data_IF_023435785089
#
_entry.id   IF_023435785089
#
_cell.length_a   1.000
_cell.length_b   1.000
_cell.length_c   1.000
_cell.angle_alpha   90.00
_cell.angle_beta   90.00
_cell.angle_gamma   90.00
#
_symmetry.space_group_name_H-M   'P 1'
#
loop_
_entity.id
_entity.type
_entity.pdbx_description
1 polymer ?
#
# COMPACT_ATOMS: atom_id res chain seq x y z
N UNK A 1 20.34 10.72 -9.42
CA UNK A 1 19.67 12.28 -9.61
C UNK A 1 18.41 12.34 -10.04
N UNK A 2 18.19 11.14 -10.63
CA UNK A 2 16.47 11.23 -11.17
C UNK A 2 15.37 10.85 -10.57
N UNK A 3 16.00 9.43 -9.73
CA UNK A 3 14.90 8.53 -9.36
C UNK A 3 14.55 9.31 -7.79
N UNK A 4 13.37 9.46 -7.84
CA UNK A 4 12.64 9.63 -6.16
C UNK A 4 13.55 9.49 -5.17
N UNK A 5 13.94 10.06 -4.29
CA UNK A 5 14.82 10.32 -3.32
C UNK A 5 14.03 9.59 -1.94
N UNK A 6 15.69 8.57 -1.36
CA UNK A 6 15.39 7.31 -0.68
C UNK A 6 14.73 5.87 -1.02
N UNK A 7 14.54 6.40 -2.38
CA UNK A 7 13.95 5.09 -3.30
C UNK A 7 15.16 4.38 -3.55
N UNK A 8 16.40 4.78 -3.50
CA UNK A 8 17.62 3.98 -4.27
C UNK A 8 18.48 3.66 -3.08
N UNK A 9 18.10 3.84 -1.79
CA UNK A 9 18.59 3.57 -0.27
C UNK A 9 17.39 2.53 0.24
N UNK A 10 16.22 2.33 -0.26
CA UNK A 10 15.13 0.88 0.28
C UNK A 10 15.74 0.02 0.04
N UNK A 11 14.86 -1.24 0.99
CA UNK A 11 15.56 -2.16 0.56
C UNK A 11 15.20 -2.90 -0.44
N UNK A 12 13.94 -2.27 -1.14
CA UNK A 12 13.78 -2.32 -2.74
C UNK A 12 14.59 -2.59 -3.42
N UNK A 13 15.81 -1.22 -3.58
CA UNK A 13 16.70 -1.68 -4.55
C UNK A 13 17.69 -1.54 -3.74
N UNK A 14 18.26 -1.97 -2.27
CA UNK A 14 19.52 -2.44 -1.90
C UNK A 14 18.97 -3.10 -0.76
N UNK A 15 18.80 -4.28 -1.00
CA UNK A 15 18.35 -5.02 -0.13
C UNK A 15 19.49 -5.86 0.88
N UNK A 16 21.04 -5.80 0.97
CA UNK A 16 21.69 -6.36 1.49
C UNK A 16 22.33 -5.24 2.66
N UNK A 17 21.84 -4.03 2.40
CA UNK A 17 22.15 -2.38 3.22
C UNK A 17 24.27 -2.51 3.22
N UNK A 18 24.17 -3.06 2.26
CA UNK A 18 25.87 -2.53 1.81
C UNK A 18 26.02 -1.40 1.12
N UNK A 19 24.81 -0.62 0.56
CA UNK A 19 25.52 0.98 0.02
C UNK A 19 25.24 0.31 -1.27
N UNK A 20 24.63 -0.36 -1.98
CA UNK A 20 25.31 -0.79 -3.35
C UNK A 20 23.91 -0.72 -3.77
N UNK A 21 23.51 -0.36 -4.86
CA UNK A 21 22.15 -0.85 -5.63
C UNK A 21 22.54 -1.96 -6.71
N UNK A 22 21.34 -2.93 -6.54
CA UNK A 22 21.05 -4.14 -6.93
C UNK A 22 19.86 -4.23 -8.19
N UNK A 23 18.85 -3.43 -7.64
CA UNK A 23 17.58 -3.68 -8.69
C UNK A 23 17.32 -2.39 -8.63
N UNK A 24 17.07 -1.82 -9.85
CA UNK A 24 16.76 -0.36 -10.73
C UNK A 24 14.95 -0.57 -10.76
N UNK A 25 14.59 0.39 -9.82
CA UNK A 25 13.16 1.10 -9.66
C UNK A 25 12.75 1.37 -11.37
N UNK A 26 11.76 0.59 -11.88
CA UNK A 26 10.96 1.93 -13.09
C UNK A 26 10.15 2.18 -12.54
N UNK A 27 8.74 1.82 -12.06
CA UNK A 27 7.48 2.51 -11.56
C UNK A 27 7.57 2.56 -10.19
N UNK A 28 6.97 3.80 -10.05
CA UNK A 28 6.58 3.91 -8.59
C UNK A 28 4.50 4.59 -8.35
N UNK A 29 4.22 3.61 -8.18
CA UNK A 29 2.88 3.73 -8.24
C UNK A 29 2.02 4.07 -6.73
N UNK A 30 1.24 5.02 -6.07
CA UNK A 30 0.82 5.51 -4.59
C UNK A 30 -0.26 4.11 -4.39
N UNK A 31 -0.16 3.65 -3.25
CA UNK A 31 -0.87 2.88 -2.55
C UNK A 31 -1.46 3.58 -1.16
N UNK A 32 -2.70 3.62 -1.17
CA UNK A 32 -3.73 4.37 -0.29
C UNK A 32 -5.25 3.35 -0.18
N UNK A 33 -6.19 4.28 0.18
CA UNK A 33 -7.44 3.84 0.42
C UNK A 33 -8.17 4.60 -1.38
N UNK A 34 -8.46 3.98 -1.80
CA UNK A 34 -9.49 3.76 -2.93
C UNK A 34 -10.94 4.00 -2.75
N UNK A 35 -11.77 5.30 -3.74
CA UNK A 35 -13.18 5.51 -3.23
C UNK A 35 -13.51 6.19 -4.37
N UNK A 36 -14.71 6.34 -4.36
CA UNK A 36 -15.60 7.07 -4.94
C UNK A 36 -15.68 8.57 -4.72
N UNK A 37 -15.36 9.24 -5.35
CA UNK A 37 -14.92 10.99 -5.36
C UNK A 37 -16.29 11.51 -5.26
N UNK A 38 -17.27 10.87 -6.36
CA UNK A 38 -18.56 11.48 -6.83
C UNK A 38 -19.40 11.47 -5.25
N UNK A 39 -19.49 10.08 -4.85
CA UNK A 39 -20.35 9.31 -3.85
C UNK A 39 -19.67 10.64 -2.43
N UNK A 40 -18.79 10.97 -2.50
CA UNK A 40 -18.47 11.75 -1.40
C UNK A 40 -19.00 13.14 -1.51
N UNK A 41 -18.84 13.50 -2.87
CA UNK A 41 -19.22 15.10 -3.56
C UNK A 41 -20.76 14.64 -3.08
N UNK A 42 -21.43 14.18 -3.18
CA UNK A 42 -23.21 14.01 -3.36
C UNK A 42 -23.50 13.65 -1.82
N UNK A 43 -23.03 13.41 -1.17
CA UNK A 43 -23.13 13.40 0.60
C UNK A 43 -22.27 14.06 1.27
N UNK A 44 -21.73 15.18 0.67
CA UNK A 44 -20.57 16.51 1.28
C UNK A 44 -19.62 15.50 2.43
N UNK A 45 -19.38 14.31 2.08
CA UNK A 45 -18.18 13.69 3.07
C UNK A 45 -16.59 13.99 2.66
N UNK A 46 -15.81 14.03 3.55
CA UNK A 46 -14.46 14.07 3.18
C UNK A 46 -13.78 12.54 3.57
N UNK A 47 -12.56 12.65 3.11
CA UNK A 47 -11.61 11.68 3.39
C UNK A 47 -11.33 11.89 4.46
N UNK A 48 -11.45 11.00 5.61
CA UNK A 48 -10.98 11.14 7.11
C UNK A 48 -9.42 10.86 7.19
N UNK A 49 -8.79 11.49 8.65
CA UNK A 49 -7.61 12.05 8.49
C UNK A 49 -7.18 11.02 9.34
N UNK A 50 -8.21 10.84 10.98
CA UNK A 50 -8.08 10.27 12.02
C UNK A 50 -8.61 8.40 11.58
N UNK A 51 -8.42 8.13 12.48
CA UNK A 51 -8.89 6.57 12.76
C UNK A 51 -10.48 7.08 13.64
N UNK A 52 -10.74 8.13 14.30
CA UNK A 52 -11.82 8.59 14.51
C UNK A 52 -12.86 8.94 13.45
N UNK A 53 -12.60 9.74 12.74
CA UNK A 53 -12.67 10.34 11.28
C UNK A 53 -13.59 9.13 10.82
N UNK A 54 -12.57 7.89 10.20
CA UNK A 54 -12.87 6.65 9.69
C UNK A 54 -13.98 6.15 9.87
N UNK A 55 -13.95 6.04 11.61
CA UNK A 55 -15.09 5.18 11.91
C UNK A 55 -16.47 5.95 12.36
N UNK A 56 -16.40 7.28 12.25
CA UNK A 56 -17.17 8.31 12.22
C UNK A 56 -18.11 8.57 11.09
N UNK A 57 -17.30 8.16 9.80
CA UNK A 57 -17.58 8.15 8.23
C UNK A 57 -18.39 6.52 8.17
N UNK A 58 -17.80 5.29 9.20
CA UNK A 58 -18.07 4.23 8.68
C UNK A 58 -19.57 4.22 9.20
N UNK A 59 -20.40 5.10 10.48
CA UNK A 59 -21.23 5.47 11.13
C UNK A 59 -22.46 5.92 9.90
N UNK A 60 -22.24 7.55 9.17
CA UNK A 60 -22.83 7.79 8.19
C UNK A 60 -23.16 6.63 6.92
N UNK A 61 -22.10 6.22 6.56
CA UNK A 61 -22.24 5.24 5.29
C UNK A 61 -23.15 3.65 5.73
N UNK A 62 -23.02 3.41 6.79
CA UNK A 62 -24.42 2.22 7.64
C UNK A 62 -25.61 3.13 7.57
N UNK A 63 -26.16 4.18 7.99
CA UNK A 63 -27.25 5.02 7.55
C UNK A 63 -28.14 4.49 6.19
N UNK A 64 -27.07 4.93 5.07
CA UNK A 64 -27.18 4.15 3.72
C UNK A 64 -27.07 3.09 3.14
N UNK A 65 -26.83 1.88 4.05
CA UNK A 65 -26.11 0.83 3.38
C UNK A 65 -25.53 0.31 2.51
N UNK A 66 -24.10 1.34 2.80
CA UNK A 66 -22.70 0.92 2.48
C UNK A 66 -22.08 1.18 3.56
N UNK A 67 -21.26 -0.11 3.19
CA UNK A 67 -20.02 -0.39 4.39
C UNK A 67 -18.54 0.49 4.46
N UNK A 68 -17.91 0.50 5.37
CA UNK A 68 -16.94 1.26 5.22
C UNK A 68 -15.61 0.76 4.62
N UNK A 69 -15.37 -0.61 4.54
CA UNK A 69 -14.64 -1.09 4.08
C UNK A 69 -14.92 -2.29 4.02
N UNK A 70 -13.60 -2.26 2.36
CA UNK A 70 -13.41 -4.02 1.88
C UNK A 70 -12.21 -3.98 1.08
N UNK A 71 -11.59 -4.98 1.51
CA UNK A 71 -10.39 -5.71 0.87
C UNK A 71 -10.78 -6.98 0.24
N UNK A 72 -9.14 -7.53 -0.55
CA UNK A 72 -8.98 -8.11 -1.07
C UNK A 72 -9.15 -9.93 -0.64
N UNK A 73 -9.92 -10.25 -0.06
CA UNK A 73 -10.13 -11.12 1.12
C UNK A 73 -9.12 -12.57 0.52
N UNK A 74 -9.06 -13.16 -0.43
CA UNK A 74 -8.51 -14.27 -0.33
C UNK A 74 -6.43 -13.33 -0.74
N UNK A 75 -6.45 -12.01 -1.13
CA UNK A 75 -5.38 -11.81 -1.27
C UNK A 75 -5.11 -10.49 0.14
N UNK A 76 -4.96 -10.69 1.16
CA UNK A 76 -5.27 -9.96 2.25
C UNK A 76 -3.60 -9.15 2.46
N UNK A 77 -2.63 -9.23 1.74
CA UNK A 77 -1.61 -8.65 1.65
C UNK A 77 -1.52 -7.08 1.03
N UNK A 78 -2.75 -6.61 0.27
CA UNK A 78 -3.25 -5.42 0.01
C UNK A 78 -3.38 -4.31 1.16
N UNK A 79 -3.79 -4.95 2.52
CA UNK A 79 -3.98 -4.10 3.59
C UNK A 79 -2.41 -3.40 3.71
N UNK A 80 -1.68 -3.77 3.51
CA UNK A 80 -0.33 -3.75 3.32
C UNK A 80 -0.33 -2.15 3.48
N UNK A 81 -1.19 -1.54 2.51
CA UNK A 81 -1.41 0.07 2.07
C UNK A 81 -1.72 1.10 3.00
N UNK A 82 -2.37 0.52 3.64
CA UNK A 82 -2.79 1.01 4.84
C UNK A 82 -1.85 0.62 6.39
N UNK A 83 -1.63 -0.51 6.64
CA UNK A 83 -1.01 -0.83 7.64
C UNK A 83 0.74 -0.29 7.91
N UNK A 84 1.22 -0.03 6.83
CA UNK A 84 2.46 0.18 7.34
C UNK A 84 2.31 1.51 7.07
N UNK A 85 1.43 2.03 6.38
CA UNK A 85 1.61 4.11 7.10
C UNK A 85 1.05 4.32 7.93
N UNK A 86 -0.13 3.73 8.49
CA UNK A 86 -0.15 4.09 10.05
C UNK A 86 0.52 3.28 10.88
N UNK A 87 1.24 2.24 10.88
CA UNK A 87 2.47 2.21 12.05
C UNK A 87 3.47 3.12 11.58
N UNK A 88 4.25 3.56 10.41
CA UNK A 88 4.92 4.27 10.16
C UNK A 88 4.89 6.05 10.70
N UNK A 89 3.36 6.80 10.50
CA UNK A 89 2.54 7.62 11.14
C UNK A 89 3.10 7.47 12.79
N UNK A 90 2.09 6.55 13.18
CA UNK A 90 2.30 6.02 14.84
C UNK A 90 3.44 5.78 15.69
N UNK A 91 4.02 5.20 14.67
CA UNK A 91 5.63 4.66 15.64
C UNK A 91 7.05 4.99 15.21
N UNK A 92 6.43 6.50 13.87
CA UNK A 92 7.72 6.83 13.40
C UNK A 92 8.87 6.14 11.95
N UNK A 93 8.67 6.80 11.29
CA UNK A 93 9.59 6.45 9.71
C UNK A 93 10.91 5.77 9.92
N UNK A 94 11.62 5.96 11.06
CA UNK A 94 12.38 5.14 11.26
C UNK A 94 12.47 3.88 12.12
N UNK A 95 11.62 3.81 12.90
CA UNK A 95 11.11 2.70 13.82
C UNK A 95 10.22 1.39 12.21
N UNK A 96 9.96 1.86 10.92
CA UNK A 96 10.28 1.01 9.98
C UNK A 96 11.24 0.49 9.82
N UNK A 97 11.96 1.17 9.45
CA UNK A 97 13.83 0.19 9.40
C UNK A 97 13.64 -1.22 10.21
N UNK A 98 13.58 -0.91 11.25
CA UNK A 98 13.81 -1.76 12.31
C UNK A 98 12.56 -3.15 12.14
N UNK A 99 11.29 -2.32 11.74
CA UNK A 99 10.07 -3.32 11.38
C UNK A 99 10.77 -4.46 9.79
N UNK A 100 11.07 -3.76 9.13
CA UNK A 100 11.78 -4.17 7.73
C UNK A 100 12.98 -5.38 8.00
N UNK A 101 13.89 -5.07 9.08
CA UNK A 101 14.75 -5.72 9.47
C UNK A 101 14.11 -6.67 10.75
N UNK A 102 13.17 -7.01 10.33
CA UNK A 102 12.68 -8.36 11.65
C UNK A 102 13.16 -7.81 13.38
N UNK A 103 13.23 -6.71 13.60
CA UNK A 103 13.95 -6.56 14.93
C UNK A 103 12.78 -6.60 15.63
N UNK A 104 13.08 -7.63 16.94
CA UNK A 104 11.88 -7.95 18.00
C UNK A 104 11.85 -6.82 18.93
N UNK A 105 10.27 -6.34 19.09
CA UNK A 105 10.25 -5.33 19.95
C UNK A 105 9.95 -3.99 19.05
N UNK A 106 10.01 -4.09 17.75
CA UNK A 106 9.74 -3.33 16.62
C UNK A 106 7.59 -2.74 17.01
N UNK A 107 7.39 -3.47 17.21
CA UNK A 107 6.22 -3.61 17.30
C UNK A 107 5.50 -3.44 18.71
N UNK A 108 6.46 -3.41 19.96
CA UNK A 108 5.69 -3.33 21.28
C UNK A 108 5.21 -2.46 21.58
N UNK A 109 5.54 -1.31 21.18
CA UNK A 109 4.55 0.17 21.76
C UNK A 109 3.07 0.40 21.93
N UNK A 110 2.49 1.19 22.87
CA UNK A 110 1.05 1.46 22.62
C UNK A 110 0.95 1.80 21.33
N UNK A 111 1.42 2.61 20.99
CA UNK A 111 1.27 3.04 19.48
C UNK A 111 0.62 2.31 18.47
N UNK A 112 1.66 1.62 18.16
CA UNK A 112 1.99 0.29 17.49
C UNK A 112 0.62 -0.51 17.74
N UNK A 113 0.50 -0.75 19.08
CA UNK A 113 -1.02 -2.16 19.31
C UNK A 113 -2.65 -0.96 19.17
N UNK A 114 -2.34 0.12 19.28
CA UNK A 114 -3.44 1.06 18.92
C UNK A 114 -3.90 0.66 17.54
N UNK A 115 -3.11 1.02 16.50
CA UNK A 115 -3.07 0.90 15.33
C UNK A 115 -3.32 -0.51 15.07
N UNK A 116 -3.16 -2.03 15.42
CA UNK A 116 -3.27 -3.18 14.91
C UNK A 116 -5.01 -3.26 16.09
N UNK A 117 -5.53 -2.43 16.44
CA UNK A 117 -6.79 -2.66 17.12
C UNK A 117 -7.76 -2.17 16.46
N UNK A 118 -6.81 -0.42 15.91
CA UNK A 118 -8.14 0.12 15.16
C UNK A 118 -8.54 -0.74 13.94
N UNK A 119 -7.08 -1.52 13.17
CA UNK A 119 -7.50 -2.62 12.06
C UNK A 119 -8.76 -3.34 12.04
N UNK A 120 -8.38 -4.54 13.64
CA UNK A 120 -9.15 -5.45 14.20
C UNK A 120 -10.60 -4.84 14.09
N UNK A 121 -10.86 -3.75 14.82
CA UNK A 121 -11.79 -2.71 14.92
C UNK A 121 -12.61 -2.86 13.68
N UNK A 122 -11.94 -2.69 12.26
CA UNK A 122 -13.00 -2.66 10.90
C UNK A 122 -14.00 -3.77 10.77
N UNK A 123 -13.68 -5.19 11.19
CA UNK A 123 -14.12 -6.26 11.30
C UNK A 123 -15.27 -6.21 12.41
N UNK A 124 -14.64 -6.81 13.48
CA UNK A 124 -15.19 -6.80 15.63
C UNK A 124 -16.55 -5.69 15.16
N UNK A 125 -16.51 -4.54 14.63
CA UNK A 125 -17.22 -3.23 14.85
C UNK A 125 -18.42 -3.24 13.81
N UNK A 126 -18.13 -4.30 12.41
CA UNK A 126 -18.69 -4.31 11.87
C UNK A 126 -19.06 -3.06 10.74
N UNK A 127 -17.80 -3.01 10.29
CA UNK A 127 -17.31 -1.51 9.45
C UNK A 127 -16.68 -2.14 7.63
N UNK A 128 -16.72 -3.77 8.48
CA UNK A 128 -16.42 -4.73 6.93
C UNK A 128 -17.56 -4.91 6.32
N UNK A 129 -17.40 -4.92 4.92
CA UNK A 129 -18.23 -5.35 4.22
C UNK A 129 -18.54 -6.64 4.15
N UNK A 130 -19.79 -7.60 4.46
CA UNK A 130 -20.37 -8.92 4.53
C UNK A 130 -19.81 -10.17 3.27
N UNK A 131 -19.12 -10.95 3.72
CA UNK A 131 -18.50 -11.48 3.25
C UNK A 131 -17.25 -11.33 2.08
N UNK A 132 -16.49 -10.17 2.53
CA UNK A 132 -15.20 -9.64 1.47
C UNK A 132 -14.35 -10.88 2.35
N UNK A 133 -13.81 -11.31 3.40
CA UNK A 133 -12.88 -12.69 3.45
C UNK A 133 -12.75 -13.62 2.35
N UNK A 134 -14.28 -13.67 1.77
CA UNK A 134 -14.05 -14.88 0.87
C UNK A 134 -14.06 -14.03 -1.06
N UNK A 135 -13.57 -12.32 -0.92
CA UNK A 135 -13.70 -12.06 -2.18
C UNK A 135 -12.42 -12.21 -3.15
N UNK A 136 -12.47 -12.39 -4.27
CA UNK A 136 -11.33 -12.12 -5.01
C UNK A 136 -11.00 -10.93 -5.41
N UNK A 137 -10.01 -11.08 -5.93
CA UNK A 137 -9.36 -9.49 -6.57
C UNK A 137 -10.48 -8.69 -6.74
N UNK A 138 -10.92 -9.20 -8.59
CA UNK A 138 -12.04 -8.37 -8.85
C UNK A 138 -13.29 -8.27 -8.23
N UNK A 139 -14.04 -9.37 -7.91
CA UNK A 139 -14.72 -9.01 -7.05
C UNK A 139 -14.99 -8.22 -5.94
N UNK A 140 -14.25 -7.77 -4.91
CA UNK A 140 -13.80 -6.43 -4.55
C UNK A 140 -13.83 -5.58 -4.68
N UNK A 141 -13.03 -5.24 -5.78
CA UNK A 141 -12.41 -4.00 -6.28
C UNK A 141 -13.74 -3.79 -7.13
N UNK A 142 -15.11 -4.19 -7.76
CA UNK A 142 -16.09 -4.37 -8.21
C UNK A 142 -17.20 -3.83 -7.40
N UNK A 143 -17.11 -4.75 -6.36
CA UNK A 143 -18.33 -4.13 -5.23
C UNK A 143 -17.98 -2.86 -4.24
N UNK A 144 -16.77 -2.45 -4.13
CA UNK A 144 -15.92 -0.84 -4.20
C UNK A 144 -16.65 -0.21 -5.07
N UNK A 145 -16.63 -0.48 -6.49
CA UNK A 145 -17.08 0.72 -7.47
C UNK A 145 -18.21 0.62 -7.63
N UNK A 146 -19.32 -0.18 -7.66
CA UNK A 146 -20.84 -0.25 -7.28
C UNK A 146 -21.23 0.44 -5.78
N UNK A 147 -20.32 0.78 -4.95
CA UNK A 147 -21.15 1.75 -4.16
C UNK A 147 -21.45 0.84 -2.98
N UNK A 148 -21.11 -0.78 -2.80
CA UNK A 148 -20.83 -1.61 -1.21
C UNK A 148 -20.31 -1.11 -0.56
N UNK A 149 -19.06 -0.81 -0.79
CA UNK A 149 -17.99 -0.39 0.29
C UNK A 149 -17.68 1.44 -0.16
N UNK A 150 -17.30 2.10 0.96
CA UNK A 150 -16.34 3.43 0.97
C UNK A 150 -15.44 3.63 0.59
N UNK A 151 -14.17 2.48 0.87
CA UNK A 151 -13.07 1.87 0.80
C UNK A 151 -12.59 1.06 0.63
N UNK A 152 -11.60 0.41 0.00
CA UNK A 152 -10.65 -0.68 -0.65
C UNK A 152 -9.09 -0.05 -0.65
N UNK A 153 -8.24 -1.08 -0.06
CA UNK A 153 -6.87 -0.50 -0.18
C UNK A 153 -6.39 -1.03 -1.42
N UNK A 154 -5.49 -0.18 -1.79
CA UNK A 154 -5.11 -0.54 -4.12
C UNK A 154 -4.03 0.70 -3.94
N UNK A 155 -3.96 0.33 -4.91
CA UNK A 155 -3.17 1.66 -5.61
C UNK A 155 -3.63 2.30 -7.15
N UNK A 156 -3.32 3.30 -7.91
CA UNK A 156 -3.52 3.94 -8.79
C UNK A 156 -3.47 2.98 -10.28
N UNK A 157 -3.46 1.82 -10.17
CA UNK A 157 -3.39 1.02 -11.24
C UNK A 157 -4.47 0.65 -11.27
N UNK A 158 -5.38 0.50 -10.19
CA UNK A 158 -7.16 -0.22 -9.93
C UNK A 158 -7.74 0.56 -11.37
N UNK A 159 -7.98 1.78 -11.75
CA UNK A 159 -8.56 2.23 -12.83
C UNK A 159 -8.11 1.35 -14.21
N UNK A 160 -6.52 1.26 -14.56
CA UNK A 160 -6.86 0.51 -15.69
C UNK A 160 -6.74 -1.02 -15.44
N UNK A 161 -6.87 -1.51 -14.74
CA UNK A 161 -7.30 -2.69 -13.77
C UNK A 161 -8.84 -3.11 -14.68
N UNK A 162 -9.13 -2.09 -13.78
CA UNK A 162 -11.05 -2.30 -13.77
C UNK A 162 -11.68 -1.27 -14.86
N UNK A 163 -10.89 -1.15 -15.70
CA UNK A 163 -11.35 -0.47 -16.87
C UNK A 163 -12.49 -0.98 -17.58
N UNK A 164 -12.61 -2.20 -17.76
CA UNK A 164 -14.07 -2.63 -18.45
C UNK A 164 -15.10 -3.21 -17.27
N UNK A 165 -15.14 -3.00 -15.97
CA UNK A 165 -16.00 -3.33 -15.04
C UNK A 165 -17.03 -2.53 -14.97
N UNK A 166 -17.95 -3.00 -14.52
CA UNK A 166 -19.24 -2.32 -13.97
C UNK A 166 -19.03 -1.08 -13.02
N UNK A 167 -19.56 0.04 -12.68
CA UNK A 167 -19.89 0.44 -11.96
C UNK A 167 -20.67 1.87 -11.40
N UNK A 168 -20.95 2.32 -10.62
CA UNK A 168 -21.71 3.34 -10.05
C UNK A 168 -22.05 4.20 -11.18
N UNK A 169 -22.87 5.08 -11.56
CA UNK A 169 -22.83 5.90 -12.57
C UNK A 169 -21.88 7.31 -11.80
N UNK A 170 -21.55 7.72 -13.04
CA UNK A 170 -20.96 8.63 -12.21
C UNK A 170 -19.86 8.97 -11.44
N UNK A 171 -19.30 7.04 -11.37
CA UNK A 171 -17.86 6.80 -10.64
C UNK A 171 -16.65 7.59 -11.09
N UNK A 172 -15.76 8.05 -9.94
CA UNK A 172 -14.54 8.48 -10.66
C UNK A 172 -13.88 8.39 -9.06
N UNK A 173 -12.17 7.74 -9.35
CA UNK A 173 -11.41 7.25 -8.36
C UNK A 173 -10.86 8.53 -7.59
N UNK A 174 -11.01 8.43 -6.54
CA UNK A 174 -9.76 8.76 -5.36
C UNK A 174 -9.03 7.80 -4.94
N UNK A 175 -7.65 8.88 -3.85
CA UNK A 175 -7.22 7.84 -3.30
C UNK A 175 -6.86 9.05 -2.18
N UNK A 176 -6.93 8.00 -0.94
CA UNK A 176 -6.64 9.28 0.05
C UNK A 176 -5.36 8.24 1.21
N UNK A 177 -4.79 8.91 1.82
CA UNK A 177 -3.91 7.88 3.03
C UNK A 177 -5.06 7.19 4.14
N UNK A 178 -3.73 6.22 4.40
CA UNK A 178 -4.27 5.79 5.54
C UNK A 178 -5.02 6.39 6.77
N UNK A 179 -5.75 6.43 7.84
CA UNK A 179 -5.82 7.06 8.81
C UNK A 179 -4.78 7.39 10.17
N UNK A 180 -4.72 8.03 10.52
CA UNK A 180 -3.62 8.38 11.87
C UNK A 180 -4.49 8.36 13.08
N UNK A 181 -3.50 8.08 14.28
CA UNK A 181 -4.26 8.06 15.55
C UNK A 181 -4.54 9.49 16.01
N UNK A 182 -3.64 10.37 15.83
CA UNK A 182 -4.11 12.15 16.74
C UNK A 182 -4.15 12.43 15.17
N UNK A 183 -4.61 14.06 15.11
CA UNK A 183 -4.49 15.25 13.77
C UNK A 183 -3.34 15.59 14.17
N UNK A 184 -2.64 15.98 13.02
CA UNK A 184 -1.44 16.57 12.88
C UNK A 184 -0.31 15.50 12.82
N UNK A 185 0.23 14.39 12.78
CA UNK A 185 0.65 13.00 12.84
C UNK A 185 1.29 13.14 11.11
N UNK A 186 2.37 12.91 10.92
CA UNK A 186 2.91 13.16 9.53
C UNK A 186 2.06 11.94 8.93
N UNK A 187 1.33 11.65 7.62
CA UNK A 187 0.49 10.98 7.28
C UNK A 187 1.80 10.49 6.02
N UNK A 188 1.66 8.97 6.05
CA UNK A 188 2.66 8.34 4.75
C UNK A 188 1.72 7.77 3.74
N UNK A 189 1.99 8.01 2.67
CA UNK A 189 1.77 6.67 1.44
C UNK A 189 2.88 6.17 0.68
N UNK A 190 2.51 4.81 0.98
CA UNK A 190 2.95 3.68 0.48
C UNK A 190 3.23 3.50 -1.15
N UNK A 191 4.12 3.09 -1.80
CA UNK A 191 4.51 3.36 -2.91
C UNK A 191 4.84 1.64 -3.25
N UNK A 192 3.77 1.10 -4.11
CA UNK A 192 4.41 -0.32 -4.72
C UNK A 192 5.72 0.56 -5.88
N UNK A 193 6.72 -0.46 -5.77
CA UNK A 193 7.29 -0.24 -7.10
C UNK A 193 8.31 -1.15 -7.58
N UNK A 194 7.71 -1.16 -9.03
CA UNK A 194 8.37 -2.55 -10.35
C UNK A 194 9.65 -2.16 -10.49
N UNK A 195 10.42 -2.99 -10.85
CA UNK A 195 11.97 -2.81 -10.70
C UNK A 195 12.19 -3.84 -11.93
N UNK A 196 13.62 -3.75 -12.15
CA UNK A 196 14.49 -4.54 -13.01
C UNK A 196 15.64 -5.00 -12.04
N UNK A 197 15.91 -5.55 -12.65
CA UNK A 197 17.39 -6.69 -12.00
C UNK A 197 18.00 -7.11 -13.61
N UNK A 198 19.48 -7.14 -13.48
CA UNK A 198 20.24 -8.14 -14.44
C UNK A 198 21.07 -9.35 -13.81
N UNK A 199 20.19 -10.74 -13.92
CA UNK A 199 21.00 -11.66 -13.05
C UNK A 199 22.76 -11.77 -13.48
N UNK A 200 23.21 -12.22 -12.42
CA UNK A 200 24.34 -12.70 -12.30
C UNK A 200 25.63 -13.44 -13.29
N UNK A 201 24.10 -14.39 -13.79
CA UNK A 201 24.53 -15.10 -14.94
C UNK A 201 24.01 -14.70 -16.75
N UNK A 202 23.67 -13.54 -16.16
CA UNK A 202 22.96 -12.97 -17.67
C UNK A 202 24.22 -12.97 -18.93
N UNK A 203 23.77 -13.47 -20.20
CA UNK A 203 24.99 -13.87 -21.23
C UNK A 203 25.46 -12.39 -22.23
N UNK A 204 24.95 -11.39 -21.91
CA UNK A 204 24.79 -9.93 -22.36
C UNK A 204 24.79 -8.95 -20.94
N UNK A 205 25.66 -8.76 -20.53
CA UNK A 205 25.34 -7.60 -18.98
C UNK A 205 25.48 -6.13 -19.44
N UNK A 206 26.40 -5.98 -20.63
CA UNK A 206 26.37 -4.77 -20.46
C UNK A 206 25.44 -4.07 -21.96
N UNK A 207 24.72 -4.84 -22.26
CA UNK A 207 24.15 -4.45 -22.89
C UNK A 207 22.49 -4.77 -22.35
N UNK A 208 22.49 -5.54 -21.19
CA UNK A 208 21.46 -5.17 -20.78
C UNK A 208 21.21 -3.87 -19.69
N UNK A 209 22.36 -3.49 -19.43
CA UNK A 209 22.90 -2.24 -18.71
C UNK A 209 22.55 -1.22 -20.09
N UNK A 210 22.64 -1.46 -21.18
CA UNK A 210 22.68 -0.20 -22.11
C UNK A 210 20.60 -0.21 -22.18
N UNK A 211 20.41 -1.31 -22.14
CA UNK A 211 18.75 -1.67 -22.42
C UNK A 211 17.86 -0.47 -21.02
N UNK A 212 18.49 -1.06 -19.80
CA UNK A 212 18.15 -0.24 -18.54
C UNK A 212 18.45 1.35 -18.62
N UNK A 213 19.59 1.58 -19.52
CA UNK A 213 19.94 3.26 -19.41
C UNK A 213 18.76 3.72 -20.30
N UNK A 214 18.49 2.84 -21.60
CA UNK A 214 17.52 3.66 -22.87
C UNK A 214 16.18 3.95 -22.06
N UNK A 215 15.47 2.26 -20.82
CA UNK A 215 14.39 2.45 -20.38
C UNK A 215 13.87 4.19 -19.41
N UNK A 216 15.01 4.79 -18.67
CA UNK A 216 15.21 6.12 -18.47
C UNK A 216 15.09 7.25 -19.03
N UNK A 217 15.02 7.18 -20.61
CA UNK A 217 15.24 8.34 -21.20
C UNK A 217 13.50 8.89 -21.56
N UNK A 218 13.55 10.46 -21.64
CA UNK A 218 12.51 11.32 -21.59
C UNK A 218 11.69 10.18 -22.55
N UNK A 219 11.88 9.22 -23.90
CA UNK A 219 10.76 8.98 -24.66
C UNK A 219 10.38 7.85 -24.37
N UNK A 220 11.34 6.83 -23.61
CA UNK A 220 10.46 5.38 -22.79
C UNK A 220 9.83 5.97 -21.84
N UNK A 221 10.22 7.16 -20.63
CA UNK A 221 8.82 7.18 -20.04
C UNK A 221 7.54 7.86 -20.69
N UNK A 222 7.71 8.36 -21.99
CA UNK A 222 6.18 8.79 -22.44
C UNK A 222 5.64 7.59 -22.91
N UNK A 223 6.75 6.58 -23.51
CA UNK A 223 6.32 5.44 -24.27
C UNK A 223 5.38 4.83 -23.02
N UNK A 224 6.01 4.71 -22.05
CA UNK A 224 5.34 3.79 -20.51
C UNK A 224 4.05 4.66 -20.71
N UNK A 225 3.94 5.47 -20.07
CA UNK A 225 2.76 6.10 -19.75
C UNK A 225 1.94 6.13 -20.76
N UNK A 226 2.01 6.28 -22.17
CA UNK A 226 1.02 6.15 -23.24
C UNK A 226 0.91 4.33 -23.11
N UNK A 227 1.49 3.65 -23.18
CA UNK A 227 1.00 2.26 -23.23
C UNK A 227 0.14 1.35 -21.74
N UNK A 228 1.07 1.70 -20.99
CA UNK A 228 0.75 1.03 -19.70
C UNK A 228 -0.06 2.06 -19.16
N UNK A 229 -0.49 3.29 -18.52
CA UNK A 229 -0.70 3.93 -18.04
C UNK A 229 -0.03 4.53 -16.54
N UNK A 230 1.38 4.21 -16.36
CA UNK A 230 2.25 3.97 -15.33
C UNK A 230 3.15 5.58 -15.33
N UNK A 231 3.40 5.86 -13.86
CA UNK A 231 4.47 6.97 -14.04
C UNK A 231 5.74 6.18 -13.72
N UNK A 232 6.98 6.63 -14.13
CA UNK A 232 8.10 6.15 -13.87
C UNK A 232 8.70 6.75 -12.33
N UNK A 233 9.29 5.80 -11.82
CA UNK A 233 9.61 6.16 -10.33
C UNK A 233 10.90 7.31 -10.48
N UNK A 234 10.31 8.62 -10.86
CA UNK A 234 11.44 9.45 -11.74
C UNK A 234 10.71 11.35 -10.48
N UNK A 235 11.90 12.19 -10.43
CA UNK A 235 11.07 13.06 -9.38
C UNK A 235 10.54 14.05 -10.49
N UNK A 236 10.67 13.93 -12.35
CA UNK A 236 9.44 14.84 -12.84
C UNK A 236 9.08 13.66 -13.84
N UNK A 237 8.84 12.63 -13.84
CA UNK A 237 7.87 11.86 -14.03
C UNK A 237 6.50 12.18 -14.57
N UNK A 238 5.79 13.31 -13.39
CA UNK A 238 4.23 13.51 -13.57
C UNK A 238 4.40 14.70 -14.27
N UNK A 239 5.07 15.45 -14.28
CA UNK A 239 4.80 16.56 -14.86
C UNK A 239 4.83 16.53 -16.55
N UNK A 240 5.99 15.27 -16.83
CA UNK A 240 6.11 14.25 -18.62
C UNK A 240 5.28 13.99 -18.83
N UNK A 241 4.14 13.10 -17.69
CA UNK A 241 3.39 12.23 -18.56
C UNK A 241 1.77 12.80 -18.20
N UNK A 242 1.70 14.03 -17.92
CA UNK A 242 0.49 15.05 -17.44
C UNK A 242 -0.21 14.72 -19.07
N UNK A 243 -1.43 15.08 -18.79
CA UNK A 243 -2.17 14.63 -20.60
C UNK A 243 -1.82 13.60 -21.15
N UNK A 244 -0.86 12.36 -20.55
CA UNK A 244 -0.45 11.02 -21.40
C UNK A 244 -1.61 9.70 -20.75
N UNK A 245 -0.92 9.86 -19.38
CA UNK A 245 -1.96 9.02 -19.01
C UNK A 245 -3.76 10.02 -18.61
N UNK A 246 -4.08 8.61 -18.01
CA UNK A 246 -5.32 8.91 -17.72
C UNK A 246 -5.93 10.00 -16.57
N UNK A 247 -6.77 11.22 -16.66
CA UNK A 247 -6.72 11.79 -15.63
C UNK A 247 -7.47 10.99 -14.26
N UNK A 248 -8.07 10.02 -14.08
CA UNK A 248 -7.78 9.67 -12.76
C UNK A 248 -6.47 8.96 -12.29
N UNK A 249 -5.78 8.27 -12.88
CA UNK A 249 -4.34 8.23 -12.45
C UNK A 249 -3.43 8.68 -12.18
N UNK A 250 -3.47 9.99 -13.06
CA UNK A 250 -2.87 11.43 -12.57
C UNK A 250 -3.31 12.29 -10.98
N UNK A 251 -4.62 12.24 -11.38
CA UNK A 251 -5.40 12.62 -9.97
C UNK A 251 -5.05 12.11 -8.25
N UNK A 252 -5.03 10.42 -9.01
CA UNK A 252 -4.78 9.59 -7.60
C UNK A 252 -2.71 10.02 -6.80
N UNK A 253 -2.33 10.81 -8.17
CA UNK A 253 -0.78 10.90 -7.19
C UNK A 253 -1.00 12.40 -6.89
N UNK A 254 -1.99 12.59 -6.38
CA UNK A 254 -2.23 14.08 -5.74
C UNK A 254 -2.58 13.71 -4.07
N UNK A 255 -2.00 12.34 -3.73
CA UNK A 255 -2.30 11.46 -2.43
C UNK A 255 -1.20 12.26 -1.80
N UNK A 256 0.02 12.51 -2.93
CA UNK A 256 1.15 12.86 -2.50
C UNK A 256 1.42 14.45 -2.01
N UNK A 257 0.08 15.03 -1.81
CA UNK A 257 0.08 16.59 -1.31
C UNK A 257 -1.06 16.17 0.08
N UNK A 258 -1.22 14.80 0.36
CA UNK A 258 -1.47 14.69 1.66
C UNK A 258 -0.39 14.08 2.44
N UNK A 259 0.24 12.91 2.28
CA UNK A 259 0.96 12.10 2.78
C UNK A 259 2.39 12.31 2.22
N UNK A 260 3.45 11.98 2.83
CA UNK A 260 4.95 12.08 2.30
C UNK A 260 4.82 10.35 1.82
N UNK A 261 5.64 10.28 0.80
CA UNK A 261 6.32 9.33 0.12
C UNK A 261 7.09 8.31 1.10
N UNK A 262 6.56 7.52 0.68
CA UNK A 262 7.23 6.57 1.56
C UNK A 262 7.22 4.72 0.81
N UNK A 263 8.08 3.94 1.11
CA UNK A 263 8.59 2.62 0.64
C UNK A 263 9.06 1.75 1.60
N UNK A 264 8.29 0.71 1.75
CA UNK A 264 8.43 -0.33 2.46
C UNK A 264 8.84 -2.01 1.40
N UNK A 265 9.75 -2.45 2.41
CA UNK A 265 10.33 -3.64 1.93
C UNK A 265 11.06 -4.70 2.55
N UNK A 266 10.67 -5.71 2.79
CA UNK A 266 11.05 -6.71 3.72
C UNK A 266 12.96 -6.79 3.60
N UNK A 267 13.63 -6.54 4.60
CA UNK A 267 15.44 -7.17 4.14
C UNK A 267 15.45 -8.50 4.11
N UNK A 268 16.79 -8.76 3.45
CA UNK A 268 16.27 -10.23 3.00
C UNK A 268 16.77 -11.02 3.85
N UNK A 269 15.90 -12.03 3.91
CA UNK A 269 15.71 -13.44 5.27
C UNK A 269 16.85 -14.06 5.52
N UNK A 270 17.62 -14.43 6.47
CA UNK A 270 18.96 -15.55 6.69
C UNK A 270 18.00 -16.67 5.79
N UNK A 271 19.52 -17.49 5.25
CA UNK A 271 19.11 -18.50 4.64
C UNK A 271 18.79 -19.49 5.29
N UNK A 272 19.16 -19.83 6.47
CA UNK A 272 18.77 -20.50 7.85
C UNK A 272 17.03 -20.44 8.28
N UNK A 273 16.84 -19.00 8.45
CA UNK A 273 15.35 -19.00 8.67
C UNK A 273 14.20 -19.80 7.88
N UNK A 274 13.30 -20.35 8.45
CA UNK A 274 12.33 -21.04 7.90
C UNK A 274 10.76 -20.18 7.82
N UNK A 275 11.17 -18.87 8.87
CA UNK A 275 9.72 -18.24 8.54
C UNK A 275 9.07 -17.58 7.47
N UNK A 276 7.61 -18.04 7.79
CA UNK A 276 7.24 -17.38 6.17
C UNK A 276 6.56 -15.72 6.86
N UNK A 277 7.05 -14.98 6.51
CA UNK A 277 6.65 -13.65 7.12
C UNK A 277 5.06 -13.14 6.79
N UNK A 278 4.97 -13.57 5.56
CA UNK A 278 3.24 -13.14 5.49
C UNK A 278 2.10 -13.80 6.18
N UNK A 279 2.64 -15.44 6.65
CA UNK A 279 1.82 -16.06 7.84
C UNK A 279 1.38 -15.15 8.72
N UNK A 280 2.32 -14.48 9.22
CA UNK A 280 2.11 -13.82 10.80
C UNK A 280 1.34 -12.36 10.71
N UNK A 281 1.60 -11.60 9.29
CA UNK A 281 1.26 -10.75 9.25
C UNK A 281 -0.27 -10.40 8.59
N UNK A 282 -0.02 -10.76 7.37
CA UNK A 282 -1.70 -11.11 6.32
C UNK A 282 -2.47 -12.09 6.53
N UNK A 283 -1.58 -13.23 6.40
CA UNK A 283 -2.83 -14.78 6.45
C UNK A 283 -3.40 -14.67 7.26
N UNK A 284 -3.31 -14.10 8.55
CA UNK A 284 -4.20 -14.38 9.43
C UNK A 284 -5.53 -13.03 9.35
N UNK A 285 -5.62 -12.12 8.39
CA UNK A 285 -6.47 -11.39 8.17
C UNK A 285 -8.01 -11.82 8.65
N UNK A 286 -7.98 -12.68 7.80
CA UNK A 286 -9.59 -13.47 7.89
C UNK A 286 -9.96 -13.84 9.18
N UNK A 287 -8.83 -14.32 10.45
CA UNK A 287 -9.27 -14.26 11.77
C UNK A 287 -9.51 -13.06 12.19
N UNK A 288 -8.33 -12.46 12.03
CA UNK A 288 -8.58 -10.65 13.24
C UNK A 288 -9.95 -10.02 12.93
N UNK A 289 -10.22 -9.96 11.50
CA UNK A 289 -11.35 -9.29 10.60
C UNK A 289 -12.72 -10.14 11.35
N UNK A 290 -13.04 -11.70 11.67
CA UNK A 290 -14.12 -12.34 11.88
C UNK A 290 -13.76 -12.03 13.50
N UNK A 291 -13.26 -11.80 14.28
CA UNK A 291 -12.95 -12.20 15.80
C UNK A 291 -12.08 -13.36 16.27
N UNK A 292 -11.46 -14.11 15.67
CA UNK A 292 -11.23 -15.03 16.17
C UNK A 292 -9.81 -14.87 16.83
N UNK A 293 -8.97 -14.02 16.28
CA UNK A 293 -7.69 -13.24 16.51
C UNK A 293 -7.99 -11.87 17.09
N UNK A 294 -7.07 -11.84 18.31
CA UNK A 294 -7.05 -10.36 18.69
C UNK A 294 -6.11 -9.78 18.05
N UNK A 295 -6.24 -8.26 18.51
CA UNK A 295 -4.85 -7.07 17.93
C UNK A 295 -3.68 -7.74 18.77
N UNK A 296 -3.89 -7.91 19.87
CA UNK A 296 -2.61 -8.46 20.39
C UNK A 296 -1.96 -9.50 20.39
N UNK A 297 -2.68 -10.30 19.90
CA UNK A 297 -2.21 -11.78 19.46
C UNK A 297 -2.01 -11.68 18.26
N UNK A 298 -2.09 -10.94 17.27
CA UNK A 298 -1.91 -10.26 15.43
C UNK A 298 -0.43 -9.80 15.98
N UNK A 299 -0.43 -8.73 16.59
CA UNK A 299 0.61 -8.11 17.02
C UNK A 299 1.99 -9.01 17.70
N UNK A 300 1.59 -9.66 18.75
CA UNK A 300 2.40 -11.24 19.18
C UNK A 300 3.06 -12.03 18.34
N UNK A 301 2.30 -12.39 17.20
CA UNK A 301 2.40 -13.07 16.30
C UNK A 301 3.80 -12.83 15.36
N UNK A 302 3.20 -11.34 15.36
CA UNK A 302 4.91 -10.97 13.90
C UNK A 302 5.47 -10.63 14.86
N UNK A 303 6.20 -10.27 16.20
CA UNK A 303 6.68 -10.09 17.14
C UNK A 303 7.28 -11.47 17.56
N UNK A 304 7.12 -12.67 17.25
CA UNK A 304 7.25 -13.61 17.85
C UNK A 304 8.44 -14.54 16.76
N UNK A 305 7.41 -14.08 15.13
CA UNK A 305 8.20 -14.18 14.04
C UNK A 305 9.80 -13.76 13.70
N UNK A 306 9.72 -12.38 14.19
CA UNK A 306 10.48 -11.62 14.13
C UNK A 306 11.83 -12.58 15.16
N UNK A 307 11.69 -12.97 16.48
CA UNK A 307 12.40 -13.76 17.56
C UNK A 307 12.67 -14.59 16.43
N UNK A 308 12.13 -15.14 15.88
CA UNK A 308 12.80 -16.71 15.57
C UNK A 308 13.71 -16.30 14.21
N UNK A 309 13.63 -15.17 13.04
CA UNK A 309 14.31 -14.92 12.61
C UNK A 309 15.25 -14.53 12.85
N UNK A 310 15.49 -13.92 14.17
CA UNK A 310 16.74 -13.28 14.30
C UNK A 310 17.43 -14.37 15.13
N UNK A 311 16.98 -15.29 15.61
CA UNK A 311 17.35 -16.28 16.40
C UNK A 311 17.95 -17.47 15.45
N UNK A 312 18.05 -17.23 13.84
CA UNK A 312 18.29 -17.84 12.79
C UNK A 312 19.62 -17.53 12.19
N UNK A 313 19.82 -16.16 12.69
CA UNK A 313 21.24 -14.99 12.20
C UNK A 313 22.43 -16.07 13.21
#
# INVERSE_FOLDING_TARGET
DQVIDGLLDSAKCSPYGDGKIYIAPFDASPMGLVYNKTLFEENGWETPVTWDDFFELGDKAKEKGIALFTYQGIYPGYLESMLWPALASATGIDNMKAVASYTPGSLSSDEALKVFQNMAKIGTDGYLMDGTVALNHTQSQTDMMMNKALFIPNGNWMEGEMADAPRADGFEFGLTCAPVLDDGETRYVMSSVEQFEIPANAKNPELAKEFLRFLYTEDSVKLFAEKANGIYALKKANEMVKGIVTDGVYNMNDIYQEGTFMVFGWDAMPDTSKVVIADSVFNVASDVMNGDMTAEQWRDGIEAAFEEIAASK
#
